data_IF_841168396753
#
_entry.id   IF_841168396753
#
_cell.length_a   1.000
_cell.length_b   1.000
_cell.length_c   1.000
_cell.angle_alpha   90.00
_cell.angle_beta   90.00
_cell.angle_gamma   90.00
#
_symmetry.space_group_name_H-M   'P 1'
#
loop_
_entity.id
_entity.type
_entity.pdbx_description
1 polymer ?
#
# COMPACT_ATOMS: atom_id res chain seq x y z
N UNK A 1 41.58 -39.63 32.93
CA UNK A 1 41.26 -38.22 31.97
C UNK A 1 39.64 -38.52 31.24
N UNK A 2 39.17 -38.07 32.22
CA UNK A 2 37.58 -37.97 31.65
C UNK A 2 36.99 -36.78 30.25
N UNK A 3 36.79 -36.64 29.41
CA UNK A 3 36.25 -35.34 28.31
C UNK A 3 34.79 -35.18 28.53
N UNK A 4 34.95 -34.01 28.83
CA UNK A 4 33.37 -33.59 29.01
C UNK A 4 32.84 -32.84 27.36
N UNK A 5 31.83 -33.44 26.99
CA UNK A 5 31.24 -32.96 26.03
C UNK A 5 29.97 -31.81 26.29
N UNK A 6 30.30 -30.54 25.77
CA UNK A 6 29.85 -29.51 25.72
C UNK A 6 28.51 -29.51 24.68
N UNK A 7 27.39 -30.16 24.79
CA UNK A 7 26.15 -29.98 24.01
C UNK A 7 25.82 -28.59 23.92
N UNK A 8 25.52 -28.31 22.80
CA UNK A 8 24.82 -27.03 21.62
C UNK A 8 23.85 -27.33 22.32
N UNK A 9 23.04 -26.41 23.28
CA UNK A 9 21.48 -26.68 22.95
C UNK A 9 20.79 -25.13 21.89
N UNK A 10 20.47 -25.73 21.14
CA UNK A 10 19.65 -25.23 19.67
C UNK A 10 18.79 -24.76 20.88
N UNK A 11 18.50 -23.32 20.90
CA UNK A 11 17.09 -22.29 21.10
C UNK A 11 16.30 -22.58 19.77
N UNK A 12 15.11 -23.53 19.41
CA UNK A 12 14.27 -23.54 18.28
C UNK A 12 13.57 -22.11 19.06
N UNK A 13 13.55 -21.02 17.95
CA UNK A 13 12.91 -20.18 18.34
C UNK A 13 11.42 -20.56 17.22
N UNK A 14 10.31 -20.48 18.19
CA UNK A 14 8.92 -20.50 17.70
C UNK A 14 8.52 -19.46 16.91
N UNK A 15 8.47 -19.14 16.13
CA UNK A 15 7.38 -17.85 15.46
C UNK A 15 6.09 -18.47 15.62
N UNK A 16 5.58 -17.89 16.63
CA UNK A 16 4.29 -17.81 16.44
C UNK A 16 3.55 -16.91 15.87
N UNK A 17 2.77 -17.28 14.79
CA UNK A 17 2.23 -16.35 14.15
C UNK A 17 0.98 -15.40 15.15
N UNK A 18 1.03 -14.07 15.25
CA UNK A 18 0.30 -13.44 16.01
C UNK A 18 -1.25 -13.47 15.02
N UNK A 19 -2.12 -14.36 15.15
CA UNK A 19 -3.16 -14.10 14.41
C UNK A 19 -3.87 -13.04 14.71
N UNK A 20 -4.06 -11.62 14.00
CA UNK A 20 -4.52 -10.61 14.69
C UNK A 20 -5.82 -10.64 13.96
N UNK A 21 -7.21 -11.66 14.83
CA UNK A 21 -8.69 -11.68 14.88
C UNK A 21 -9.08 -10.43 14.78
N UNK A 22 -9.82 -9.88 13.84
CA UNK A 22 -10.50 -8.62 13.23
C UNK A 22 -11.38 -9.17 13.61
N UNK A 23 -12.11 -8.41 14.78
CA UNK A 23 -13.65 -8.60 15.33
C UNK A 23 -14.07 -7.29 14.36
N UNK A 24 -14.84 -7.62 12.95
CA UNK A 24 -15.66 -7.15 12.51
C UNK A 24 -16.59 -8.00 12.22
N UNK A 25 -18.13 -7.16 11.79
CA UNK A 25 -19.49 -8.16 12.09
C UNK A 25 -19.40 -9.35 10.72
N UNK A 26 -19.28 -10.75 11.79
CA UNK A 26 -19.20 -11.66 10.17
C UNK A 26 -20.61 -11.54 9.78
N UNK A 27 -21.07 -10.93 9.00
CA UNK A 27 -22.31 -11.10 8.15
C UNK A 27 -22.24 -10.17 7.21
N UNK A 28 -20.96 -9.25 6.72
CA UNK A 28 -20.73 -9.17 4.96
C UNK A 28 -21.36 -9.96 4.12
N UNK A 29 -21.72 -10.58 3.36
CA UNK A 29 -21.47 -11.41 2.28
C UNK A 29 -20.20 -10.65 1.58
N UNK A 30 -19.40 -12.03 1.73
CA UNK A 30 -18.52 -12.28 0.66
C UNK A 30 -18.77 -12.04 -0.87
N UNK A 31 -18.79 -11.04 -1.12
CA UNK A 31 -19.06 -10.81 -2.80
C UNK A 31 -17.58 -11.21 -3.40
N UNK A 32 -17.99 -12.75 -3.88
CA UNK A 32 -17.46 -13.25 -4.77
C UNK A 32 -17.75 -12.48 -5.90
N UNK A 33 -17.77 -11.12 -6.55
CA UNK A 33 -18.12 -10.73 -8.06
C UNK A 33 -16.83 -11.28 -8.84
N UNK A 34 -17.26 -11.85 -9.58
CA UNK A 34 -16.51 -12.58 -10.78
C UNK A 34 -16.45 -11.16 -11.72
N UNK A 35 -15.49 -10.65 -11.98
CA UNK A 35 -15.18 -9.38 -12.00
C UNK A 35 -14.73 -9.60 -14.01
N UNK A 36 -15.77 -9.62 -14.90
CA UNK A 36 -15.37 -10.27 -16.20
C UNK A 36 -14.96 -8.85 -16.43
N UNK A 37 -13.89 -8.64 -17.06
CA UNK A 37 -13.10 -8.10 -17.70
C UNK A 37 -14.16 -6.80 -18.76
N UNK A 38 -15.42 -6.13 -18.13
CA UNK A 38 -16.24 -5.09 -18.95
C UNK A 38 -16.44 -4.10 -17.55
N UNK A 39 -16.54 -3.03 -17.90
CA UNK A 39 -16.76 -2.17 -16.78
C UNK A 39 -17.79 -2.36 -15.72
N UNK A 40 -17.61 -2.88 -14.37
CA UNK A 40 -18.32 -2.45 -13.35
C UNK A 40 -18.80 -0.99 -12.82
N UNK A 41 -19.87 -0.57 -13.89
CA UNK A 41 -20.48 0.80 -12.73
C UNK A 41 -20.58 0.57 -11.06
N UNK A 42 -19.63 0.90 -10.70
CA UNK A 42 -19.96 0.97 -9.30
C UNK A 42 -20.10 2.15 -8.61
N UNK A 43 -21.72 2.76 -8.04
CA UNK A 43 -21.32 3.49 -7.59
C UNK A 43 -21.62 5.33 -8.62
N UNK A 44 -22.89 5.51 -9.02
CA UNK A 44 -23.11 6.76 -10.09
C UNK A 44 -21.90 7.18 -11.27
N UNK A 45 -21.40 6.25 -12.03
CA UNK A 45 -20.43 6.58 -13.07
C UNK A 45 -19.05 6.25 -12.98
N UNK A 46 -18.16 5.69 -12.04
CA UNK A 46 -17.37 5.13 -11.99
C UNK A 46 -16.95 4.17 -12.80
N UNK A 47 -15.88 3.90 -12.80
CA UNK A 47 -14.93 2.48 -13.92
C UNK A 47 -13.78 1.56 -12.71
N UNK A 48 -14.53 0.42 -12.28
CA UNK A 48 -13.41 -0.33 -11.91
C UNK A 48 -13.05 -1.13 -13.40
N UNK A 49 -11.98 -1.81 -12.97
CA UNK A 49 -11.11 -2.70 -14.13
C UNK A 49 -10.20 -3.65 -13.07
N UNK A 50 -9.78 -5.22 -13.75
CA UNK A 50 -8.71 -5.39 -12.71
C UNK A 50 -7.66 -5.58 -14.23
N UNK A 51 -6.25 -5.72 -13.41
CA UNK A 51 -5.36 -5.96 -14.06
C UNK A 51 -4.81 -7.50 -13.72
N UNK A 52 -4.87 -8.15 -15.26
CA UNK A 52 -4.71 -9.34 -15.20
C UNK A 52 -3.18 -9.42 -15.94
N UNK A 53 -2.28 -9.85 -14.84
CA UNK A 53 -0.92 -10.07 -15.27
C UNK A 53 -0.81 -11.95 -15.26
N UNK A 54 -0.61 -12.42 -16.41
CA UNK A 54 -0.49 -13.67 -16.96
C UNK A 54 1.54 -13.83 -16.27
N UNK A 55 1.84 -14.61 -15.42
CA UNK A 55 3.04 -14.93 -15.21
C UNK A 55 3.36 -16.22 -16.13
N UNK A 56 4.08 -16.44 -17.22
CA UNK A 56 4.12 -17.43 -17.72
C UNK A 56 4.71 -18.42 -17.10
N UNK A 57 5.05 -18.54 -15.80
CA UNK A 57 5.39 -19.35 -14.82
C UNK A 57 4.76 -20.21 -13.72
N UNK A 58 3.78 -19.82 -12.87
CA UNK A 58 2.81 -19.79 -12.20
C UNK A 58 1.44 -20.00 -12.28
N UNK A 59 0.81 -20.87 -12.26
CA UNK A 59 -0.93 -21.35 -12.44
C UNK A 59 -1.66 -20.40 -11.71
N UNK A 60 -1.25 -18.96 -11.09
CA UNK A 60 -1.74 -18.38 -9.91
C UNK A 60 -1.95 -17.46 -10.81
N UNK A 61 -3.11 -16.46 -11.27
CA UNK A 61 -3.03 -14.95 -11.53
C UNK A 61 -2.76 -14.05 -10.84
N UNK A 62 -1.94 -13.05 -11.16
CA UNK A 62 -2.05 -12.17 -10.00
C UNK A 62 -2.90 -10.94 -10.34
N UNK A 63 -3.28 -10.19 -9.61
CA UNK A 63 -4.38 -9.49 -10.01
C UNK A 63 -3.94 -8.08 -9.03
N UNK A 64 -4.31 -6.91 -9.75
CA UNK A 64 -4.55 -5.51 -9.05
C UNK A 64 -6.57 -5.39 -9.43
N UNK A 65 -6.59 -4.14 -8.64
CA UNK A 65 -7.72 -3.60 -8.54
C UNK A 65 -7.74 -1.99 -9.00
N UNK A 66 -8.19 -1.64 -9.64
CA UNK A 66 -8.03 -0.25 -9.89
C UNK A 66 -9.61 0.99 -10.38
N UNK A 67 -9.68 2.23 -9.91
CA UNK A 67 -10.86 2.85 -9.96
C UNK A 67 -10.65 4.11 -10.75
N UNK A 68 -11.39 4.24 -11.73
CA UNK A 68 -11.58 5.64 -12.58
C UNK A 68 -12.54 6.57 -12.19
N UNK A 69 -12.24 7.58 -11.80
CA UNK A 69 -13.74 8.63 -11.41
C UNK A 69 -14.21 8.99 -12.87
N UNK A 70 -15.26 9.25 -12.99
CA UNK A 70 -16.01 9.87 -14.17
C UNK A 70 -15.14 10.68 -14.83
N UNK A 71 -15.90 10.65 -15.99
CA UNK A 71 -14.99 11.65 -16.90
C UNK A 71 -13.64 11.81 -16.72
N UNK A 72 -12.70 10.56 -16.60
CA UNK A 72 -10.74 10.19 -16.38
C UNK A 72 -10.69 10.40 -17.61
N UNK A 73 -11.60 10.80 -18.87
CA UNK A 73 -10.79 10.99 -20.11
C UNK A 73 -10.45 12.64 -20.42
N UNK A 74 -10.80 12.98 -19.49
CA UNK A 74 -11.17 14.77 -19.92
C UNK A 74 -9.84 15.43 -19.96
N UNK A 75 -9.27 14.82 -18.53
CA UNK A 75 -7.96 15.36 -18.11
C UNK A 75 -6.88 14.72 -17.50
N UNK A 76 -5.53 14.64 -17.32
CA UNK A 76 -4.61 14.16 -16.42
C UNK A 76 -4.95 13.97 -15.39
N UNK A 77 -4.97 12.67 -14.39
CA UNK A 77 -5.47 12.43 -13.18
C UNK A 77 -4.76 11.96 -12.41
N UNK A 78 -4.30 12.32 -11.09
CA UNK A 78 -3.43 12.02 -10.34
C UNK A 78 -4.11 10.47 -9.88
N UNK A 79 -2.90 10.12 -9.70
CA UNK A 79 -2.47 8.50 -9.43
C UNK A 79 -2.33 8.00 -8.05
N UNK A 80 -2.89 7.25 -7.60
CA UNK A 80 -2.56 6.93 -5.85
C UNK A 80 -2.65 4.96 -6.38
N UNK A 81 -1.56 4.71 -5.90
CA UNK A 81 -1.07 3.28 -5.60
C UNK A 81 -1.59 2.78 -4.47
N UNK A 82 -2.20 2.04 -4.39
CA UNK A 82 -2.34 1.76 -2.13
C UNK A 82 -2.40 -0.08 -2.17
N UNK A 83 -1.67 -0.06 -0.97
CA UNK A 83 -1.11 -1.37 -0.49
C UNK A 83 -1.81 -1.60 0.26
N UNK A 84 -2.62 -2.57 0.55
CA UNK A 84 -3.12 -3.31 1.38
C UNK A 84 -2.78 -3.60 2.77
N UNK A 85 -3.09 -4.46 3.98
CA UNK A 85 -2.52 -4.72 5.24
C UNK A 85 -2.30 -6.19 4.87
N UNK A 86 -1.81 -7.09 6.05
CA UNK A 86 -1.90 -8.38 6.21
C UNK A 86 -3.52 -8.90 5.79
N UNK A 87 -3.09 -9.97 5.08
CA UNK A 87 -4.82 -11.06 4.84
C UNK A 87 -5.54 -9.84 3.76
N UNK A 88 -4.98 -8.70 3.48
CA UNK A 88 -6.26 -7.79 2.74
C UNK A 88 -6.08 -8.34 1.07
N UNK A 89 -6.81 -7.35 0.55
CA UNK A 89 -6.34 -7.41 -0.88
C UNK A 89 -6.84 -6.01 -1.71
N UNK A 90 -6.27 -5.88 -2.88
CA UNK A 90 -6.41 -4.50 -3.66
C UNK A 90 -7.84 -4.09 -3.97
N UNK A 91 -8.98 -4.97 -4.49
CA UNK A 91 -10.46 -4.99 -4.27
C UNK A 91 -10.68 -4.15 -2.43
N UNK A 92 -10.65 -4.28 -1.91
CA UNK A 92 -10.99 -4.12 -0.54
C UNK A 92 -10.30 -2.46 -0.56
N UNK A 93 -9.20 -2.03 -1.11
CA UNK A 93 -8.26 -0.98 -1.06
C UNK A 93 -9.66 -0.03 -1.87
N UNK A 94 -9.75 -0.62 -3.17
CA UNK A 94 -10.80 0.34 -3.88
C UNK A 94 -12.07 0.76 -3.18
N UNK A 95 -12.79 -0.65 -2.50
CA UNK A 95 -14.14 -0.11 -1.84
C UNK A 95 -14.09 1.03 -1.11
N UNK A 96 -12.71 0.66 -0.09
CA UNK A 96 -12.51 1.85 0.69
C UNK A 96 -12.49 3.93 0.13
N UNK A 97 -11.37 3.18 -0.82
CA UNK A 97 -11.32 4.49 -1.40
C UNK A 97 -12.14 4.90 -2.41
N UNK A 98 -12.73 4.49 -3.08
CA UNK A 98 -13.70 4.80 -4.54
C UNK A 98 -14.74 5.79 -4.67
N UNK A 99 -15.28 6.24 -3.05
CA UNK A 99 -15.84 7.51 -3.28
C UNK A 99 -15.20 8.62 -3.10
N UNK A 100 -13.88 8.50 -2.08
CA UNK A 100 -13.22 9.78 -2.11
C UNK A 100 -12.64 10.17 -3.81
N UNK A 101 -12.40 9.18 -4.55
CA UNK A 101 -11.37 9.28 -5.73
C UNK A 101 -12.53 9.70 -6.43
N UNK A 102 -13.70 9.75 -6.32
CA UNK A 102 -14.94 10.37 -7.16
C UNK A 102 -14.66 11.28 -7.32
N UNK A 103 -14.91 11.36 -5.47
CA UNK A 103 -15.88 13.15 -4.82
C UNK A 103 -14.23 13.95 -5.35
N UNK A 104 -12.64 13.66 -5.62
CA UNK A 104 -11.79 14.43 -5.35
C UNK A 104 -10.91 14.12 -6.53
N UNK A 105 -11.44 13.55 -7.36
CA UNK A 105 -11.00 13.20 -9.01
C UNK A 105 -9.57 12.43 -9.10
N UNK A 106 -9.33 11.62 -8.67
CA UNK A 106 -8.32 10.83 -8.89
C UNK A 106 -8.21 9.33 -8.81
N UNK A 107 -7.07 8.68 -9.65
CA UNK A 107 -6.90 7.18 -9.91
C UNK A 107 -6.94 6.75 -8.08
N UNK A 108 -7.41 5.53 -8.72
CA UNK A 108 -6.69 4.70 -7.85
C UNK A 108 -6.25 3.18 -8.27
N UNK A 109 -4.75 2.87 -7.94
CA UNK A 109 -4.73 1.12 -8.55
C UNK A 109 -4.27 0.79 -7.19
N UNK A 110 -4.73 -0.49 -6.69
CA UNK A 110 -4.32 -1.46 -5.67
C UNK A 110 -4.03 -2.80 -6.06
N UNK A 111 -3.05 -3.05 -6.18
CA UNK A 111 -2.44 -4.40 -6.31
C UNK A 111 -2.50 -5.14 -5.36
N UNK A 112 -2.54 -7.00 -5.54
CA UNK A 112 -2.77 -7.77 -4.21
C UNK A 112 -1.10 -8.22 -4.13
N UNK A 113 -0.95 -8.47 -2.75
CA UNK A 113 0.20 -9.06 -3.17
C UNK A 113 0.39 -10.51 -3.53
N UNK A 114 1.57 -10.91 -3.88
CA UNK A 114 1.92 -12.01 -4.51
C UNK A 114 1.46 -13.30 -3.65
N UNK A 115 1.65 -13.29 -2.20
CA UNK A 115 1.80 -14.15 -1.00
C UNK A 115 0.15 -14.68 -1.18
N UNK A 116 -0.10 -15.74 -0.85
CA UNK A 116 -1.32 -16.43 -0.60
C UNK A 116 -1.86 -16.02 0.68
N UNK A 117 -1.34 -15.95 1.27
CA UNK A 117 -1.45 -15.33 2.59
C UNK A 117 -1.82 -13.46 2.80
N UNK A 118 -1.32 -13.04 1.66
CA UNK A 118 -1.86 -11.22 2.14
C UNK A 118 -0.50 -10.45 2.26
N UNK A 119 0.68 -10.97 2.34
CA UNK A 119 1.28 -10.46 3.12
C UNK A 119 2.88 -10.01 1.85
N UNK A 120 3.27 -9.24 1.76
CA UNK A 120 3.95 -8.14 1.14
C UNK A 120 5.41 -8.56 1.31
N UNK A 121 6.38 -8.58 0.27
CA UNK A 121 7.92 -9.08 0.31
C UNK A 121 8.35 -7.63 0.03
N UNK A 122 9.28 -7.63 0.73
CA UNK A 122 9.75 -6.03 0.57
C UNK A 122 11.53 -6.59 0.96
N UNK A 123 12.37 -5.96 -0.10
CA UNK A 123 14.00 -6.27 -0.39
C UNK A 123 14.26 -5.58 1.28
N UNK A 124 15.79 -6.23 1.66
CA UNK A 124 16.38 -6.21 2.23
C UNK A 124 17.51 -4.73 2.02
N UNK A 125 17.93 -4.21 0.80
CA UNK A 125 18.78 -4.04 0.16
C UNK A 125 17.95 -2.89 -0.70
N UNK A 126 18.81 -1.89 -0.69
CA UNK A 126 18.87 -0.87 -2.00
C UNK A 126 18.23 -1.63 -3.80
N UNK A 127 19.03 -2.86 -3.57
CA UNK A 127 18.85 -3.34 -5.37
C UNK A 127 18.05 -4.71 -4.76
N UNK A 128 17.63 -4.75 -3.96
CA UNK A 128 16.75 -5.99 -4.34
C UNK A 128 14.89 -5.83 -4.57
N UNK A 129 14.65 -6.48 -5.53
CA UNK A 129 13.56 -6.39 -6.37
C UNK A 129 12.94 -7.82 -6.07
N UNK A 130 12.09 -7.46 -5.26
CA UNK A 130 10.79 -8.62 -4.87
C UNK A 130 9.97 -9.08 -6.25
N UNK A 131 9.48 -10.09 -5.97
CA UNK A 131 8.04 -10.53 -6.72
C UNK A 131 7.23 -9.70 -6.55
N UNK A 132 7.40 -9.01 -5.05
CA UNK A 132 5.84 -8.21 -5.43
C UNK A 132 6.49 -6.38 -5.97
N UNK A 133 7.44 -6.31 -5.88
CA UNK A 133 7.94 -4.86 -6.67
C UNK A 133 7.24 -5.03 -7.87
N UNK A 134 7.96 -6.48 -8.16
CA UNK A 134 8.24 -6.75 -10.07
C UNK A 134 6.06 -6.79 -10.40
N UNK A 135 5.46 -7.13 -9.60
CA UNK A 135 4.06 -7.20 -9.96
C UNK A 135 3.72 -6.05 -9.44
N UNK A 136 3.52 -5.33 -8.55
CA UNK A 136 3.31 -3.85 -8.71
C UNK A 136 3.37 -2.92 -9.71
N UNK A 137 4.73 -3.05 -10.04
CA UNK A 137 5.22 -1.95 -11.04
C UNK A 137 4.48 -2.98 -12.41
N UNK A 138 4.43 -3.94 -12.95
CA UNK A 138 3.52 -4.38 -13.74
C UNK A 138 2.02 -4.25 -13.70
N UNK A 139 1.44 -3.89 -12.41
CA UNK A 139 0.23 -3.68 -12.49
C UNK A 139 -0.03 -2.00 -12.90
N UNK A 140 1.25 -1.34 -12.55
CA UNK A 140 1.29 0.32 -13.08
C UNK A 140 0.94 0.35 -14.44
N UNK A 141 2.44 -0.56 -14.83
CA UNK A 141 2.22 -0.60 -16.63
C UNK A 141 0.79 -0.66 -16.90
N UNK A 142 0.76 -2.05 -16.67
CA UNK A 142 -0.74 -2.27 -17.43
C UNK A 142 -2.02 -0.98 -17.24
N UNK A 143 -2.08 -0.48 -16.37
CA UNK A 143 -3.22 0.91 -15.86
C UNK A 143 -3.04 1.72 -16.74
N UNK A 144 -1.62 2.08 -17.30
CA UNK A 144 -1.08 3.35 -18.24
C UNK A 144 -1.29 2.93 -19.22
N UNK A 145 -1.64 1.97 -19.68
CA UNK A 145 -2.64 1.32 -21.31
C UNK A 145 -3.63 1.39 -21.54
N UNK A 146 -4.46 1.78 -20.22
CA UNK A 146 -6.19 1.38 -20.27
C UNK A 146 -6.52 2.70 -21.08
N UNK A 147 -7.32 2.93 -22.01
CA UNK A 147 -7.75 4.20 -23.28
C UNK A 147 -7.91 4.95 -22.37
N UNK A 148 -7.81 6.00 -22.61
CA UNK A 148 -7.72 7.22 -22.42
C UNK A 148 -7.38 7.84 -21.09
N UNK A 149 -7.03 7.02 -20.08
CA UNK A 149 -6.26 7.29 -18.93
C UNK A 149 -4.66 8.03 -19.39
N UNK A 150 -4.70 9.01 -18.69
CA UNK A 150 -3.26 10.15 -18.59
C UNK A 150 -3.03 10.46 -17.08
N UNK A 151 -1.70 10.23 -16.93
CA UNK A 151 -1.86 10.22 -15.17
C UNK A 151 -1.09 11.81 -15.19
N UNK A 152 -1.26 12.66 -14.22
CA UNK A 152 -0.86 13.80 -13.83
C UNK A 152 0.87 13.42 -13.05
N UNK A 153 1.92 13.50 -13.92
CA UNK A 153 2.77 12.84 -13.20
C UNK A 153 3.44 13.86 -12.12
N UNK A 154 3.02 15.15 -11.98
CA UNK A 154 3.27 15.89 -10.55
C UNK A 154 2.37 15.32 -9.50
N UNK A 155 1.81 14.24 -9.52
CA UNK A 155 0.53 13.55 -8.52
C UNK A 155 0.70 12.25 -8.23
N UNK A 156 1.95 12.01 -7.84
CA UNK A 156 1.63 10.45 -8.10
C UNK A 156 2.07 9.91 -6.72
N UNK A 157 1.28 9.47 -5.68
CA UNK A 157 1.01 8.61 -4.42
C UNK A 157 1.02 7.56 -4.44
N UNK A 158 2.15 6.73 -4.03
CA UNK A 158 2.70 5.50 -2.98
C UNK A 158 2.14 5.27 -2.02
N UNK A 159 1.01 4.86 -1.21
CA UNK A 159 0.30 4.48 0.16
C UNK A 159 0.03 3.06 0.48
N UNK A 160 0.09 3.15 1.91
CA UNK A 160 -0.23 1.59 2.11
C UNK A 160 -0.09 1.64 4.11
N UNK A 161 -1.40 0.64 4.08
CA UNK A 161 -1.51 0.63 5.51
C UNK A 161 -1.29 -0.75 6.11
N UNK A 162 -1.00 -0.72 7.52
CA UNK A 162 0.10 -1.81 8.25
C UNK A 162 1.01 -2.68 7.56
N UNK A 163 1.27 -3.71 7.28
CA UNK A 163 2.28 -4.46 6.40
C UNK A 163 2.47 -3.57 5.15
N UNK A 164 1.45 -3.14 4.25
CA UNK A 164 1.55 -2.59 2.71
C UNK A 164 1.97 -1.08 3.27
N UNK A 165 2.04 -0.56 4.31
CA UNK A 165 2.88 0.58 4.49
C UNK A 165 4.11 0.34 4.50
N UNK A 166 4.89 -0.55 4.62
CA UNK A 166 6.16 -0.95 3.79
C UNK A 166 6.72 -1.37 2.39
N UNK A 167 5.37 -1.26 1.88
CA UNK A 167 5.64 -1.09 0.32
C UNK A 167 5.63 0.08 -0.48
N UNK A 168 5.15 0.74 0.41
CA UNK A 168 4.87 1.94 0.04
C UNK A 168 6.50 3.03 -0.14
N UNK A 169 7.38 2.89 1.05
CA UNK A 169 8.86 3.61 0.72
C UNK A 169 9.20 2.85 0.13
N UNK A 170 9.25 1.89 -0.25
CA UNK A 170 10.15 0.48 -0.50
C UNK A 170 10.27 0.43 -2.30
N UNK A 171 8.94 1.02 -3.00
CA UNK A 171 9.07 1.45 -4.12
C UNK A 171 9.04 3.06 -4.72
N UNK A 172 8.51 4.07 -3.28
CA UNK A 172 8.52 5.24 -4.09
C UNK A 172 9.65 5.83 -4.17
N UNK A 173 10.65 5.13 -3.20
CA UNK A 173 12.23 5.26 -3.16
C UNK A 173 13.03 5.12 -4.66
N UNK A 174 12.57 4.01 -5.11
CA UNK A 174 13.15 3.86 -6.37
C UNK A 174 12.52 3.93 -7.47
N UNK A 175 11.53 4.10 -7.70
CA UNK A 175 10.66 4.36 -9.25
C UNK A 175 10.47 5.69 -8.96
N UNK A 176 10.79 6.88 -10.16
CA UNK A 176 11.19 8.69 -10.33
C UNK A 176 9.36 8.80 -10.42
N UNK A 177 8.60 7.64 -11.14
CA UNK A 177 7.21 8.23 -11.42
C UNK A 177 6.63 8.66 -9.87
N UNK A 178 6.53 8.22 -8.73
CA UNK A 178 6.34 8.59 -7.36
C UNK A 178 7.20 10.07 -7.01
N UNK A 179 5.52 10.84 -6.63
CA UNK A 179 6.48 12.40 -6.21
C UNK A 179 5.98 12.51 -4.99
N UNK A 180 5.45 11.19 -3.95
CA UNK A 180 5.27 10.97 -2.39
C UNK A 180 4.69 9.70 -1.68
N UNK A 181 5.16 9.32 -0.67
CA UNK A 181 4.87 7.91 -0.26
C UNK A 181 3.94 8.45 0.99
N UNK A 182 2.88 7.31 1.56
CA UNK A 182 2.54 7.63 2.40
C UNK A 182 2.55 6.55 3.61
N UNK A 183 2.91 6.17 4.58
CA UNK A 183 2.89 4.99 5.72
C UNK A 183 1.65 5.51 6.75
N UNK A 184 0.28 4.64 6.73
CA UNK A 184 -0.75 4.39 7.44
C UNK A 184 -0.36 3.35 8.37
N UNK A 185 -0.02 3.55 9.59
CA UNK A 185 0.11 2.69 10.52
C UNK A 185 0.97 1.71 10.13
N UNK A 186 2.34 1.62 9.44
CA UNK A 186 2.93 1.09 8.98
C UNK A 186 4.69 1.19 9.68
N UNK A 187 5.31 0.47 8.60
CA UNK A 187 6.77 0.49 8.98
C UNK A 187 7.59 1.45 7.72
N UNK A 188 8.66 1.40 7.88
CA UNK A 188 10.07 1.52 7.26
C UNK A 188 10.96 1.41 7.49
N UNK A 189 11.25 0.18 6.77
CA UNK A 189 12.40 -0.28 6.82
C UNK A 189 13.65 0.08 6.47
N UNK A 190 14.79 1.54 7.06
CA UNK A 190 15.75 1.67 6.44
C UNK A 190 17.06 1.23 5.43
N UNK A 191 16.93 0.20 5.40
CA UNK A 191 17.93 -0.57 4.39
C UNK A 191 17.38 -1.06 3.54
N UNK A 192 16.00 -0.72 3.54
CA UNK A 192 15.25 -1.57 2.11
C UNK A 192 14.67 0.06 1.31
N UNK A 193 15.47 1.23 1.58
CA UNK A 193 15.35 2.51 1.08
C UNK A 193 16.09 3.09 -0.54
N UNK A 194 15.42 3.00 -1.26
CA UNK A 194 16.03 3.22 -2.72
C UNK A 194 17.23 4.89 -2.39
N UNK A 195 17.20 5.84 -3.89
CA UNK A 195 17.95 6.60 -3.84
C UNK A 195 16.88 8.26 -3.67
N UNK A 196 15.78 7.91 -4.23
CA UNK A 196 15.09 8.51 -4.14
C UNK A 196 14.29 9.28 -2.90
N UNK A 197 14.20 10.69 -2.88
CA UNK A 197 13.84 11.55 -1.57
C UNK A 197 12.10 12.12 -2.21
N UNK A 198 10.79 11.36 -2.24
CA UNK A 198 9.50 11.85 -2.77
C UNK A 198 9.18 12.92 -1.05
N UNK A 199 8.13 13.36 -0.91
CA UNK A 199 7.27 13.80 -0.15
C UNK A 199 7.16 12.76 0.81
N UNK A 200 6.79 13.16 1.89
CA UNK A 200 6.65 12.06 3.28
C UNK A 200 5.30 12.55 3.54
N UNK A 201 4.16 11.33 4.16
CA UNK A 201 3.37 11.70 4.70
C UNK A 201 3.10 10.06 5.61
N UNK A 202 2.57 10.34 7.18
CA UNK A 202 3.28 9.14 8.09
C UNK A 202 1.54 9.62 8.77
N UNK A 203 0.97 8.45 9.16
CA UNK A 203 -0.08 8.68 10.13
C UNK A 203 0.05 7.28 11.26
N UNK A 204 -0.63 7.51 11.98
CA UNK A 204 -0.78 6.36 12.98
C UNK A 204 -1.92 6.73 14.18
N UNK A 205 -2.86 6.12 14.97
CA UNK A 205 -3.57 6.48 16.09
C UNK A 205 -3.18 6.13 17.47
N UNK A 206 -3.87 7.07 18.07
CA UNK A 206 -3.47 7.71 19.37
C UNK A 206 -3.70 6.39 20.12
N UNK A 207 -4.64 5.75 20.08
CA UNK A 207 -4.83 3.89 20.77
C UNK A 207 -3.83 2.81 19.45
N UNK A 208 -3.14 3.27 18.63
CA UNK A 208 -2.40 2.31 17.96
C UNK A 208 -1.19 1.42 18.86
N UNK A 209 -1.65 -0.01 19.63
CA UNK A 209 -0.56 -0.87 20.09
C UNK A 209 -0.03 -1.23 19.00
N UNK A 210 0.07 -1.36 17.95
CA UNK A 210 1.09 -1.97 16.82
C UNK A 210 1.86 -1.01 16.50
N UNK A 211 1.56 0.29 16.11
CA UNK A 211 2.53 1.27 15.35
C UNK A 211 2.37 2.56 16.23
N UNK A 212 2.63 2.39 17.95
CA UNK A 212 2.19 3.80 18.46
C UNK A 212 3.17 4.71 17.88
N UNK A 213 2.75 6.20 18.35
CA UNK A 213 2.91 7.35 18.17
C UNK A 213 4.32 7.86 18.06
N UNK A 214 4.64 7.12 19.15
CA UNK A 214 6.43 7.41 19.82
C UNK A 214 7.55 6.77 18.73
N UNK A 215 6.69 4.97 18.34
CA UNK A 215 7.77 4.38 16.93
C UNK A 215 7.74 5.54 15.82
N UNK A 216 6.10 5.93 15.58
CA UNK A 216 6.00 6.64 14.06
C UNK A 216 6.64 8.38 14.76
N UNK A 217 7.31 8.87 15.61
CA UNK A 217 7.86 9.67 15.84
C UNK A 217 9.19 9.65 15.12
N UNK A 218 10.01 8.29 15.73
CA UNK A 218 11.14 7.62 15.69
C UNK A 218 10.86 7.78 14.12
N UNK A 219 10.40 7.08 13.40
CA UNK A 219 10.38 6.83 12.14
C UNK A 219 10.27 8.32 11.14
N UNK A 220 9.61 9.31 11.71
CA UNK A 220 9.69 10.62 11.07
C UNK A 220 10.84 11.20 11.77
N UNK A 221 11.72 11.60 12.47
CA UNK A 221 13.56 11.66 12.67
C UNK A 221 14.00 10.89 11.73
N UNK A 222 14.09 9.97 11.73
CA UNK A 222 14.52 8.80 10.83
C UNK A 222 14.60 9.66 9.19
N UNK A 223 13.68 9.51 8.79
CA UNK A 223 13.36 10.12 7.42
C UNK A 223 14.18 11.63 6.66
N UNK A 224 13.39 12.15 8.19
CA UNK A 224 14.32 13.45 7.96
C UNK A 224 15.46 13.80 7.87
N UNK A 225 16.41 12.77 9.00
CA UNK A 225 17.82 12.85 9.17
C UNK A 225 18.56 12.09 7.57
N UNK A 226 17.60 11.19 6.84
CA UNK A 226 17.64 11.28 5.96
C UNK A 226 17.63 11.67 4.61
N UNK A 227 17.43 12.87 5.00
CA UNK A 227 17.28 14.04 3.31
C UNK A 227 15.57 14.20 2.84
N UNK A 228 15.24 13.44 3.46
CA UNK A 228 13.99 13.53 2.98
C UNK A 228 13.01 15.19 3.03
N UNK A 229 13.12 15.93 1.84
CA UNK A 229 12.88 17.11 1.99
C UNK A 229 10.87 17.81 2.82
N UNK A 230 9.96 16.49 3.03
CA UNK A 230 8.99 16.68 3.38
C UNK A 230 8.20 15.88 4.22
N UNK A 231 8.42 15.76 5.69
CA UNK A 231 7.90 14.54 6.23
C UNK A 231 6.89 14.89 7.59
N UNK A 232 5.49 14.56 6.80
CA UNK A 232 4.38 14.94 7.88
C UNK A 232 3.73 13.96 8.57
N UNK A 233 3.66 13.95 10.00
CA UNK A 233 3.26 12.80 10.86
C UNK A 233 2.16 13.72 11.39
N UNK A 234 0.73 12.24 10.76
CA UNK A 234 -0.38 12.58 11.81
C UNK A 234 -0.73 12.10 12.59
N UNK A 235 -1.65 12.47 13.80
CA UNK A 235 -2.12 11.42 15.18
C UNK A 235 -3.73 11.49 14.51
N UNK A 236 -4.04 10.34 15.06
CA UNK A 236 -6.08 10.00 14.82
C UNK A 236 -6.48 9.45 16.05
N UNK A 237 -7.76 9.72 16.21
CA UNK A 237 -8.46 9.29 16.98
C UNK A 237 -8.73 7.87 16.98
N UNK A 238 -7.79 6.53 16.69
CA UNK A 238 -8.29 5.31 16.39
C UNK A 238 -7.31 4.38 16.98
N UNK A 239 -7.73 3.27 16.98
CA UNK A 239 -6.57 1.96 16.92
C UNK A 239 -5.68 1.61 15.81
N UNK A 240 -5.42 0.54 15.95
CA UNK A 240 -4.69 -0.13 14.29
C UNK A 240 -5.92 -0.25 13.25
N UNK A 241 -6.15 1.13 12.96
CA UNK A 241 -7.24 0.65 11.61
C UNK A 241 -7.38 2.21 11.01
N UNK A 242 -7.80 1.75 9.59
CA UNK A 242 -7.82 3.08 8.65
C UNK A 242 -8.97 4.21 9.11
N UNK A 243 -9.28 4.98 9.35
CA UNK A 243 -9.91 6.10 9.64
C UNK A 243 -10.71 7.25 8.23
N UNK A 244 -11.58 7.84 7.75
CA UNK A 244 -11.77 8.15 6.92
C UNK A 244 -11.44 9.31 7.34
N UNK A 245 -11.57 10.24 8.14
CA UNK A 245 -10.98 11.53 8.55
C UNK A 245 -9.54 11.36 7.97
N UNK A 246 -9.03 9.93 8.28
CA UNK A 246 -7.52 10.29 7.96
C UNK A 246 -7.23 10.27 6.41
N UNK A 247 -7.90 8.90 5.57
CA UNK A 247 -8.08 9.32 4.45
C UNK A 247 -8.13 10.46 3.62
N UNK A 248 -9.12 11.07 4.12
CA UNK A 248 -9.21 12.65 4.17
C UNK A 248 -8.38 13.21 3.89
N UNK A 249 -7.41 13.61 4.89
CA UNK A 249 -6.78 14.23 5.32
C UNK A 249 -4.82 13.72 4.23
N UNK A 250 -4.86 12.53 4.17
CA UNK A 250 -3.72 12.22 3.46
C UNK A 250 -3.81 12.80 1.81
N UNK A 251 -5.32 12.63 1.67
CA UNK A 251 -5.73 12.97 -0.09
C UNK A 251 -5.55 14.56 0.10
N UNK A 252 -6.06 15.06 1.30
CA UNK A 252 -6.14 16.69 0.64
C UNK A 252 -4.58 17.33 0.36
N UNK A 253 -3.46 16.89 1.47
CA UNK A 253 -2.39 16.84 1.68
C UNK A 253 -1.57 16.65 0.54
N UNK A 254 -1.76 15.35 -0.09
CA UNK A 254 -1.20 14.97 -0.97
C UNK A 254 -1.67 15.58 -2.33
N UNK A 255 -2.47 16.10 -2.83
CA UNK A 255 -3.42 16.96 -3.99
C UNK A 255 -3.09 18.40 -3.48
N UNK A 256 -2.53 19.16 -2.44
CA UNK A 256 -2.18 20.34 -2.13
C UNK A 256 -3.67 21.21 -1.97
N UNK A 257 -4.52 20.72 -1.38
CA UNK A 257 -5.78 21.13 -0.84
C UNK A 257 -5.42 21.39 0.90
N UNK A 258 -5.34 22.56 0.99
CA UNK A 258 -5.34 23.21 2.18
C UNK A 258 -6.68 23.76 2.82
#
# INVERSE_FOLDING_TARGET
MRRIAHGRRSRLFVVVPLLVVFGGDANLPYLHVPIRSSGLRLAEGGQTGITHIVQAATSTARQGAYYLPNGYESRPLPLMVSFHGTGGKGSLMILRLQALAEREGFMVLAPDSVSVAGVWSVGQQPEDMTEDYRHVMDCVREVLRVPGVRIDAARVLAAGFSVGGNVAPYIATRESLFTAFAVLHGHVMPGALGRLRPRVWLSTGDRDRVRTVEYMRSVAGHLTAEGFPSVELRVFKVDHSLGDDELAALVAWWLGRH
#
